data_IF_711844658194
#
_entry.id   IF_711844658194
#
_cell.length_a   1.000
_cell.length_b   1.000
_cell.length_c   1.000
_cell.angle_alpha   90.00
_cell.angle_beta   90.00
_cell.angle_gamma   90.00
#
_symmetry.space_group_name_H-M   'P 1'
#
loop_
_entity.id
_entity.type
_entity.pdbx_description
1 polymer ?
#
# COMPACT_ATOMS: atom_id res chain seq x y z
N UNK A 1 -16.86 36.32 -20.47
CA UNK A 1 -17.65 36.34 -19.12
C UNK A 1 -17.80 34.98 -18.40
N UNK A 2 -16.86 34.28 -17.84
CA UNK A 2 -16.84 33.83 -16.54
C UNK A 2 -15.99 33.94 -15.74
N UNK A 3 -17.18 34.50 -14.48
CA UNK A 3 -16.99 35.59 -13.25
C UNK A 3 -18.32 34.27 -12.12
N UNK A 4 -18.38 33.31 -12.85
CA UNK A 4 -19.52 32.57 -11.55
C UNK A 4 -18.84 31.09 -10.60
N UNK A 5 -17.62 30.66 -11.25
CA UNK A 5 -17.28 29.33 -11.07
C UNK A 5 -16.14 29.19 -9.67
N UNK A 6 -15.21 30.19 -10.07
CA UNK A 6 -14.42 29.95 -8.71
C UNK A 6 -14.96 30.19 -7.04
N UNK A 7 -15.83 30.70 -7.36
CA UNK A 7 -16.47 30.59 -5.69
C UNK A 7 -17.23 29.33 -5.51
N UNK A 8 -17.28 29.09 -6.27
CA UNK A 8 -18.00 27.68 -6.25
C UNK A 8 -17.66 26.34 -6.00
N UNK A 9 -16.19 26.36 -7.04
CA UNK A 9 -15.36 25.14 -6.83
C UNK A 9 -14.37 25.23 -5.17
N UNK A 10 -14.48 26.46 -4.69
CA UNK A 10 -13.44 26.83 -3.50
C UNK A 10 -14.74 25.96 -2.18
N UNK A 11 -15.87 26.31 -2.16
CA UNK A 11 -16.90 26.10 -1.35
C UNK A 11 -17.27 24.61 -1.78
N UNK A 12 -17.41 24.10 -2.70
CA UNK A 12 -17.47 22.59 -3.12
C UNK A 12 -15.75 21.62 -2.24
N UNK A 13 -14.96 21.99 -2.44
CA UNK A 13 -13.46 21.92 -1.91
C UNK A 13 -13.72 21.38 -0.34
N UNK A 14 -14.07 22.18 0.30
CA UNK A 14 -14.15 22.33 2.01
C UNK A 14 -15.56 21.65 1.94
N UNK A 15 -16.11 21.24 1.52
CA UNK A 15 -17.37 20.33 2.18
C UNK A 15 -17.64 18.81 1.71
N UNK A 16 -16.64 18.65 1.59
CA UNK A 16 -16.37 17.32 0.22
C UNK A 16 -15.54 16.52 1.50
N UNK A 17 -15.87 15.38 2.17
CA UNK A 17 -14.88 14.24 2.44
C UNK A 17 -15.01 13.75 1.12
N UNK A 18 -13.43 12.95 1.22
CA UNK A 18 -13.05 11.90 0.14
C UNK A 18 -12.81 10.78 1.14
N UNK A 19 -13.66 10.20 0.78
CA UNK A 19 -14.04 8.70 1.44
C UNK A 19 -12.67 7.50 0.27
N UNK A 20 -12.67 6.60 0.63
CA UNK A 20 -11.95 5.33 -0.09
C UNK A 20 -12.83 5.38 -1.31
N UNK A 21 -11.57 5.07 -2.32
CA UNK A 21 -12.07 5.32 -3.46
C UNK A 21 -12.94 4.14 -3.85
N UNK A 22 -13.14 3.26 -3.70
CA UNK A 22 -13.60 1.58 -3.52
C UNK A 22 -13.48 1.03 -2.68
N UNK A 23 -14.22 0.29 -1.81
CA UNK A 23 -14.52 -1.30 -0.63
C UNK A 23 -13.97 -2.60 -2.02
N UNK A 24 -13.26 -2.91 -1.38
CA UNK A 24 -12.60 -4.03 -1.93
C UNK A 24 -13.56 -5.49 -1.54
N UNK A 25 -14.05 -6.66 -2.58
CA UNK A 25 -14.88 -7.34 -2.03
C UNK A 25 -14.25 -8.67 -1.25
N UNK A 26 -13.00 -8.58 -1.16
CA UNK A 26 -12.49 -9.91 -0.32
C UNK A 26 -11.12 -9.00 -0.32
N UNK A 27 -10.51 -10.00 0.80
CA UNK A 27 -8.91 -9.50 1.10
C UNK A 27 -8.09 -9.44 0.28
N UNK A 28 -6.97 -8.09 0.44
CA UNK A 28 -6.30 -7.56 -0.72
C UNK A 28 -4.91 -8.64 -0.10
N UNK A 29 -4.92 -8.74 -1.54
CA UNK A 29 -3.50 -9.28 -1.83
C UNK A 29 -2.16 -8.47 -1.74
N UNK A 30 -1.47 -9.05 -0.81
CA UNK A 30 -0.13 -8.46 -0.51
C UNK A 30 1.33 -8.83 -1.08
N UNK A 31 2.50 -8.54 -0.73
CA UNK A 31 3.70 -9.28 -1.54
C UNK A 31 4.51 -8.79 -0.28
N UNK A 32 4.93 -9.28 0.08
CA UNK A 32 6.13 -9.44 1.38
C UNK A 32 7.64 -9.33 0.54
N UNK A 33 8.56 -8.34 1.08
CA UNK A 33 9.70 -8.49 0.68
C UNK A 33 9.79 -8.52 -0.72
N UNK A 34 9.65 -7.15 -1.71
CA UNK A 34 9.54 -7.18 -3.32
C UNK A 34 10.75 -5.86 -3.12
N UNK A 35 11.17 -5.15 -2.42
CA UNK A 35 12.13 -4.15 -2.70
C UNK A 35 13.13 -5.00 -1.96
N UNK A 36 14.49 -4.53 -3.13
CA UNK A 36 16.03 -5.29 -3.18
C UNK A 36 16.43 -4.44 -1.21
N UNK A 37 16.75 -3.18 -1.61
CA UNK A 37 16.53 -2.18 -0.28
C UNK A 37 16.02 -2.77 0.89
N UNK A 38 14.86 -2.69 0.82
CA UNK A 38 13.93 -2.84 2.17
C UNK A 38 14.06 -4.84 2.48
N UNK A 39 14.42 -5.30 1.89
CA UNK A 39 14.97 -7.02 2.10
C UNK A 39 16.32 -6.53 3.02
N UNK A 40 17.39 -5.84 2.57
CA UNK A 40 18.52 -5.44 3.31
C UNK A 40 18.72 -4.82 4.22
N UNK A 41 17.82 -4.23 4.51
CA UNK A 41 17.03 -3.53 5.96
C UNK A 41 17.00 -4.25 6.66
N UNK A 42 16.37 -5.37 6.62
CA UNK A 42 15.75 -6.85 8.11
C UNK A 42 16.85 -7.56 8.01
N UNK A 43 17.66 -7.68 7.07
CA UNK A 43 18.41 -8.81 6.86
C UNK A 43 20.03 -8.36 7.65
N UNK A 44 20.87 -7.87 8.10
CA UNK A 44 22.37 -7.40 8.66
C UNK A 44 23.26 -8.39 8.30
N UNK A 45 22.77 -9.17 7.55
CA UNK A 45 23.84 -10.12 6.34
C UNK A 45 23.86 -9.74 4.97
N UNK A 46 24.84 -9.57 4.64
CA UNK A 46 25.19 -9.23 2.91
C UNK A 46 24.75 -9.58 2.11
N UNK A 47 24.56 -11.15 2.50
CA UNK A 47 24.00 -12.48 1.81
C UNK A 47 22.77 -12.53 1.91
N UNK A 48 21.85 -11.20 2.12
CA UNK A 48 20.16 -11.64 1.64
C UNK A 48 19.61 -12.35 0.35
N UNK A 49 19.66 -13.32 0.38
CA UNK A 49 18.71 -13.87 -1.24
C UNK A 49 17.93 -13.13 -0.96
N UNK A 50 17.57 -12.64 -2.35
CA UNK A 50 16.09 -12.35 -2.61
C UNK A 50 15.27 -13.56 -2.64
N UNK A 51 13.76 -13.47 -2.18
CA UNK A 51 12.73 -14.61 -1.96
C UNK A 51 12.82 -15.22 -4.06
N UNK A 52 12.81 -16.52 -4.00
CA UNK A 52 12.58 -17.11 -5.33
C UNK A 52 11.24 -17.14 -5.52
N UNK A 53 10.57 -16.74 -4.89
CA UNK A 53 9.06 -16.53 -5.71
C UNK A 53 8.60 -15.40 -4.41
N UNK A 54 7.35 -14.91 -5.53
CA UNK A 54 6.81 -13.74 -4.69
C UNK A 54 6.26 -14.61 -3.32
N UNK A 55 6.23 -13.48 -2.02
CA UNK A 55 5.61 -13.86 -0.99
C UNK A 55 4.23 -13.42 -1.09
N UNK A 56 3.15 -13.88 -1.01
CA UNK A 56 1.89 -13.72 -1.06
C UNK A 56 1.66 -13.74 1.02
N UNK A 57 0.53 -12.16 1.02
CA UNK A 57 -0.32 -12.79 2.66
C UNK A 57 -1.63 -11.82 1.85
N UNK A 58 -1.96 -11.75 2.97
CA UNK A 58 -3.81 -10.84 2.94
C UNK A 58 -3.92 -9.60 3.67
N UNK A 59 -4.69 -8.43 3.63
CA UNK A 59 -5.05 -7.51 4.60
C UNK A 59 -6.72 -8.00 4.38
N UNK A 60 -7.54 -8.18 5.54
CA UNK A 60 -8.81 -8.05 6.10
C UNK A 60 -9.34 -7.00 5.24
N UNK A 61 -11.00 -6.73 4.32
CA UNK A 61 -11.24 -6.27 3.66
C UNK A 61 -11.82 -5.02 5.00
N UNK A 62 -12.06 -5.46 6.34
CA UNK A 62 -12.73 -4.73 7.69
C UNK A 62 -11.50 -4.04 8.45
N UNK A 63 -9.88 -3.86 7.97
CA UNK A 63 -8.66 -3.31 7.46
C UNK A 63 -8.98 -1.93 6.75
N UNK A 64 -9.76 -1.80 6.22
CA UNK A 64 -9.91 -0.41 5.06
C UNK A 64 -10.42 0.67 5.65
N UNK A 65 -9.49 1.93 5.47
CA UNK A 65 -10.06 2.99 5.67
C UNK A 65 -9.61 4.14 4.32
N UNK A 66 -10.15 5.09 3.90
CA UNK A 66 -9.87 6.67 3.34
C UNK A 66 -8.81 7.12 3.56
N UNK A 67 -8.75 8.08 3.02
CA UNK A 67 -7.65 9.14 3.39
C UNK A 67 -8.41 10.61 3.96
N UNK A 68 -8.03 10.84 5.56
CA UNK A 68 -8.04 12.13 6.33
C UNK A 68 -9.01 10.84 7.16
N UNK A 69 -8.97 9.80 7.33
CA UNK A 69 -9.64 8.62 8.53
C UNK A 69 -8.29 8.52 9.46
N UNK A 70 -8.65 8.21 10.44
CA UNK A 70 -7.70 8.04 11.90
C UNK A 70 -6.95 6.47 11.78
N UNK A 71 -6.08 6.34 11.61
CA UNK A 71 -5.50 5.56 12.37
C UNK A 71 -5.09 5.03 13.99
N UNK A 72 -6.11 3.63 14.12
CA UNK A 72 -5.80 3.20 15.53
C UNK A 72 -4.40 2.58 15.98
N UNK A 73 -4.05 2.42 16.65
CA UNK A 73 -2.81 2.14 17.13
C UNK A 73 -2.94 0.57 17.68
N UNK A 74 -4.03 0.75 18.15
CA UNK A 74 -4.71 -0.58 19.44
C UNK A 74 -3.57 -1.05 20.43
N UNK A 75 -3.57 0.02 21.11
CA UNK A 75 -2.07 -0.15 22.27
C UNK A 75 -2.93 -0.86 22.98
N UNK A 76 -3.70 -1.36 23.46
CA UNK A 76 -4.43 -2.60 24.24
C UNK A 76 -3.66 -3.78 23.55
N UNK A 77 -3.20 -4.04 22.30
CA UNK A 77 -3.26 -4.93 21.29
C UNK A 77 -1.47 -5.35 20.67
N UNK A 78 -0.86 -4.31 20.40
CA UNK A 78 0.30 -4.30 20.41
C UNK A 78 0.86 -3.02 20.11
N UNK A 79 2.18 -2.76 20.60
CA UNK A 79 2.78 -1.85 20.60
C UNK A 79 3.96 -1.34 19.85
N UNK A 80 4.09 -1.83 18.54
CA UNK A 80 5.17 -1.77 17.45
C UNK A 80 4.16 -1.28 16.28
N UNK A 81 3.32 -0.22 15.91
CA UNK A 81 2.82 0.04 14.84
C UNK A 81 3.71 0.26 13.75
N UNK A 82 3.74 0.09 12.35
CA UNK A 82 4.50 0.84 11.65
C UNK A 82 3.76 0.97 10.21
N UNK A 83 4.20 1.70 9.45
CA UNK A 83 3.92 1.99 8.22
C UNK A 83 4.82 1.35 7.41
N UNK A 84 4.20 1.15 5.65
CA UNK A 84 4.65 0.35 4.63
C UNK A 84 3.65 1.14 3.58
N UNK A 85 4.41 2.27 2.92
CA UNK A 85 4.06 2.79 1.63
C UNK A 85 4.09 1.90 0.77
N UNK A 86 2.77 1.81 -0.39
CA UNK A 86 3.01 0.78 -1.56
C UNK A 86 1.91 1.54 -2.87
N UNK A 87 2.44 0.98 -3.75
CA UNK A 87 1.67 0.90 -4.88
C UNK A 87 0.43 -0.06 -4.85
N UNK A 88 -1.01 0.66 -4.78
CA UNK A 88 -1.68 -0.61 -5.50
C UNK A 88 -2.03 -0.68 -6.66
N UNK A 89 -2.02 -2.19 -7.43
CA UNK A 89 -2.58 -2.23 -8.45
C UNK A 89 -3.99 -2.91 -8.12
N UNK A 90 -5.26 -2.45 -8.88
CA UNK A 90 -6.35 -2.92 -8.92
C UNK A 90 -6.82 -3.82 -10.57
N UNK A 91 -7.40 -4.39 -10.16
CA UNK A 91 -7.69 -5.97 -11.75
C UNK A 91 -9.05 -5.15 -12.11
N UNK A 92 -8.87 -5.56 -13.41
CA UNK A 92 -10.31 -4.69 -14.39
C UNK A 92 -11.00 -5.48 -14.70
N UNK A 93 -10.61 -6.72 -14.75
CA UNK A 93 -11.04 -8.37 -16.04
C UNK A 93 -10.85 -9.48 -15.20
N UNK A 94 -11.90 -9.90 -15.04
CA UNK A 94 -11.68 -11.23 -14.54
C UNK A 94 -10.68 -12.49 -15.26
N UNK A 95 -9.91 -12.92 -14.46
CA UNK A 95 -8.52 -13.76 -15.18
C UNK A 95 -8.32 -15.03 -14.74
N UNK A 96 -7.64 -15.79 -14.89
CA UNK A 96 -7.12 -16.93 -14.34
C UNK A 96 -5.80 -17.72 -15.45
N UNK A 97 -4.82 -17.74 -15.04
CA UNK A 97 -3.69 -18.69 -15.94
C UNK A 97 -3.14 -17.30 -16.86
N UNK A 98 -2.70 -16.05 -16.57
CA UNK A 98 -2.35 -14.64 -17.42
C UNK A 98 -0.72 -15.07 -17.59
N UNK A 99 -0.45 -15.16 -18.58
CA UNK A 99 0.88 -14.92 -18.98
C UNK A 99 1.41 -13.52 -19.29
N UNK A 100 2.58 -13.75 -18.37
CA UNK A 100 3.28 -12.20 -17.66
C UNK A 100 3.23 -10.97 -18.56
N UNK A 101 3.76 -11.70 -19.98
CA UNK A 101 3.26 -10.72 -20.93
C UNK A 101 2.17 -9.45 -21.46
N UNK A 102 1.15 -10.24 -20.51
CA UNK A 102 -0.10 -10.29 -21.24
C UNK A 102 -1.20 -9.23 -19.67
N UNK A 103 -0.28 -9.18 -18.66
CA UNK A 103 -0.76 -9.25 -17.14
C UNK A 103 -1.45 -7.81 -17.16
N UNK A 104 -0.84 -6.85 -17.60
CA UNK A 104 -0.84 -5.24 -17.18
C UNK A 104 -2.46 -4.95 -18.46
N UNK A 105 -2.66 -5.52 -19.40
CA UNK A 105 -4.05 -5.76 -19.98
C UNK A 105 -5.51 -6.17 -19.21
N UNK A 106 -4.96 -6.46 -18.00
CA UNK A 106 -5.94 -7.30 -16.90
C UNK A 106 -6.19 -5.55 -15.67
N UNK A 107 -5.45 -5.25 -16.31
CA UNK A 107 -4.83 -3.82 -14.72
C UNK A 107 -5.95 -2.51 -15.00
N UNK A 108 -7.05 -2.42 -14.18
CA UNK A 108 -8.04 -1.42 -14.18
C UNK A 108 -7.40 0.12 -13.92
N UNK A 109 -6.72 0.22 -13.28
CA UNK A 109 -5.76 1.59 -12.46
C UNK A 109 -4.76 1.25 -11.09
N UNK A 110 -3.86 2.29 -10.39
CA UNK A 110 -3.66 2.27 -9.67
C UNK A 110 -4.33 3.19 -8.34
N UNK A 111 -3.28 2.82 -7.03
CA UNK A 111 -4.30 4.17 -5.97
C UNK A 111 -2.79 3.30 -4.57
N UNK A 112 -2.70 4.18 -4.30
CA UNK A 112 -2.04 4.68 -2.49
C UNK A 112 -2.52 3.30 -1.96
N UNK A 113 -1.64 2.22 -1.03
CA UNK A 113 -2.12 1.73 -0.45
C UNK A 113 -0.56 2.00 0.95
N UNK A 114 -1.51 2.11 2.44
CA UNK A 114 -0.42 2.06 3.70
C UNK A 114 -0.83 0.52 4.34
N UNK A 115 0.12 -0.84 4.22
CA UNK A 115 0.34 -1.64 4.41
C UNK A 115 1.05 -1.64 6.16
N UNK A 116 -0.23 -0.82 7.03
CA UNK A 116 0.23 -0.59 8.40
C UNK A 116 0.49 -2.39 8.90
N UNK A 117 1.59 -2.00 10.04
CA UNK A 117 2.04 -3.33 10.83
C UNK A 117 2.04 -3.75 11.59
N UNK A 118 1.84 -4.42 12.59
CA UNK A 118 1.94 -4.68 13.77
C UNK A 118 3.28 -5.44 14.29
N UNK A 119 4.32 -4.93 14.11
CA UNK A 119 5.56 -5.77 14.26
C UNK A 119 6.14 -7.11 15.14
N UNK A 120 5.10 -6.77 16.39
CA UNK A 120 5.16 -7.69 17.13
C UNK A 120 4.21 -8.89 16.84
N UNK A 121 3.08 -8.70 16.46
CA UNK A 121 2.07 -9.52 16.09
C UNK A 121 2.88 -10.29 14.51
N UNK A 122 3.05 -9.58 14.05
CA UNK A 122 3.97 -9.73 12.47
C UNK A 122 4.94 -11.09 12.81
N UNK A 123 5.77 -10.99 14.11
CA UNK A 123 7.15 -11.92 14.42
C UNK A 123 6.42 -12.90 15.10
N UNK A 124 4.95 -12.94 16.11
CA UNK A 124 4.89 -13.83 17.09
C UNK A 124 4.36 -15.05 16.26
N UNK A 125 3.19 -14.69 15.28
CA UNK A 125 2.28 -15.45 14.50
C UNK A 125 3.34 -15.81 13.31
N UNK A 126 2.83 -17.90 12.89
CA UNK A 126 3.72 -17.56 11.69
C UNK A 126 2.81 -17.39 10.72
N UNK A 127 1.99 -17.13 10.58
CA UNK A 127 1.62 -16.37 9.34
C UNK A 127 1.06 -14.50 9.29
N UNK A 128 1.22 -13.77 8.63
CA UNK A 128 1.21 -12.02 9.18
C UNK A 128 0.21 -11.51 8.78
N UNK A 129 -1.30 -12.48 8.77
CA UNK A 129 -2.30 -12.10 8.49
C UNK A 129 -2.96 -11.13 9.75
N UNK A 130 -2.02 -11.64 10.91
CA UNK A 130 -2.95 -11.06 12.61
C UNK A 130 -2.07 -9.69 12.11
N UNK A 131 -1.03 -9.87 12.55
CA UNK A 131 -0.43 -8.10 12.68
C UNK A 131 -0.86 -7.22 11.41
N UNK A 132 -1.17 -7.56 9.97
CA UNK A 132 -1.79 -6.87 9.34
C UNK A 132 -3.21 -6.71 8.90
N UNK A 133 -4.11 -7.08 9.59
CA UNK A 133 -5.55 -6.91 9.51
C UNK A 133 -5.84 -6.64 10.58
N UNK A 134 -5.52 -6.01 11.71
CA UNK A 134 -6.01 -4.92 12.79
C UNK A 134 -7.15 -4.10 12.05
N UNK A 135 -8.45 -3.52 12.70
CA UNK A 135 -8.86 -2.62 11.57
C UNK A 135 -7.91 -1.56 11.58
N UNK A 136 -8.49 -0.15 10.53
CA UNK A 136 -7.97 0.89 9.81
C UNK A 136 -6.20 0.19 9.74
N UNK A 137 -5.98 -0.67 9.38
CA UNK A 137 -4.49 -1.05 9.11
C UNK A 137 -4.09 -0.94 7.19
N UNK A 138 -5.30 -0.78 6.92
CA UNK A 138 -5.40 -0.71 5.22
C UNK A 138 -5.93 0.52 4.66
N UNK A 139 -5.08 1.87 5.04
CA UNK A 139 -5.27 3.21 4.46
C UNK A 139 -5.13 2.98 2.96
N UNK A 140 -6.58 3.68 1.99
CA UNK A 140 -6.36 3.34 0.27
C UNK A 140 -6.79 4.48 0.19
N UNK A 141 -5.99 5.05 -1.12
CA UNK A 141 -6.34 6.12 -1.89
C UNK A 141 -5.25 7.27 -2.17
N UNK A 142 -5.61 8.57 -2.29
CA UNK A 142 -7.23 9.22 -2.31
C UNK A 142 -7.46 9.13 -3.32
N UNK A 143 -7.08 8.54 -4.34
CA UNK A 143 -7.71 8.15 -5.62
C UNK A 143 -7.50 7.28 -6.46
N UNK A 144 -7.97 7.10 -7.79
CA UNK A 144 -7.46 5.75 -8.77
C UNK A 144 -6.93 6.25 -9.59
N UNK A 145 -6.06 6.44 -10.35
CA UNK A 145 -4.95 6.21 -11.54
C UNK A 145 -5.76 5.57 -12.79
N UNK A 146 -6.77 5.77 -13.36
CA UNK A 146 -7.39 4.71 -14.40
C UNK A 146 -6.72 4.77 -15.39
N UNK A 147 -6.44 3.57 -15.97
CA UNK A 147 -5.23 2.92 -17.39
C UNK A 147 -4.24 2.69 -17.52
N UNK A 148 -3.40 2.36 -18.37
CA UNK A 148 -2.23 1.78 -18.77
C UNK A 148 -1.16 3.07 -18.78
N UNK A 149 -0.96 3.63 -16.93
CA UNK A 149 0.02 4.62 -16.95
C UNK A 149 1.36 3.99 -17.35
N UNK A 150 2.58 5.07 -18.13
CA UNK A 150 3.73 4.37 -18.11
C UNK A 150 4.39 4.63 -17.03
N UNK A 151 4.67 3.08 -15.96
CA UNK A 151 5.73 2.88 -15.23
C UNK A 151 7.28 3.84 -15.86
N UNK A 152 7.94 3.93 -14.68
CA UNK A 152 7.89 3.40 -13.31
C UNK A 152 7.21 4.89 -12.57
N UNK A 153 6.86 4.56 -11.17
CA UNK A 153 6.53 5.21 -10.27
C UNK A 153 7.03 5.11 -9.03
N UNK A 154 6.97 6.46 -8.74
CA UNK A 154 8.14 6.80 -7.20
C UNK A 154 6.93 6.97 -5.85
N UNK A 155 7.46 6.21 -5.32
CA UNK A 155 6.75 6.48 -3.79
C UNK A 155 7.68 7.11 -2.50
N UNK A 156 7.34 7.94 -2.49
CA UNK A 156 7.31 9.20 -0.64
C UNK A 156 6.55 9.08 0.59
N UNK A 157 7.08 7.89 1.54
CA UNK A 157 6.50 8.00 2.92
C UNK A 157 7.14 9.50 3.49
N UNK A 158 6.11 9.92 4.42
CA UNK A 158 6.55 11.18 5.43
C UNK A 158 5.56 10.69 6.62
N UNK A 159 6.24 10.95 7.92
CA UNK A 159 5.85 11.17 8.78
C UNK A 159 6.03 12.71 9.58
N UNK A 160 5.23 13.06 9.75
CA UNK A 160 5.19 14.53 10.22
C UNK A 160 5.90 15.30 9.91
N UNK A 161 6.06 15.57 8.28
CA UNK A 161 6.32 16.01 7.21
C UNK A 161 8.08 16.14 7.06
N UNK A 162 8.57 14.88 7.71
CA UNK A 162 10.05 14.30 7.62
C UNK A 162 10.02 12.94 6.55
N UNK A 163 10.75 12.73 5.49
CA UNK A 163 10.75 11.56 4.53
C UNK A 163 11.34 10.43 5.28
N UNK A 164 10.66 9.64 5.72
CA UNK A 164 11.14 8.33 5.60
C UNK A 164 11.35 6.89 4.40
N UNK A 165 10.59 7.03 3.47
CA UNK A 165 10.62 6.06 2.57
C UNK A 165 10.66 6.80 1.10
N UNK A 166 11.43 6.34 0.66
CA UNK A 166 11.74 6.90 -0.56
C UNK A 166 12.37 5.54 -1.81
N UNK A 167 11.19 4.79 -3.13
CA UNK A 167 11.46 3.96 -3.30
C UNK A 167 10.80 4.43 -4.97
N UNK A 168 11.77 3.47 -5.93
CA UNK A 168 10.71 3.23 -7.31
C UNK A 168 9.84 2.16 -7.68
N UNK A 169 9.28 2.12 -8.51
CA UNK A 169 8.55 0.39 -8.91
C UNK A 169 9.60 -0.15 -10.27
N UNK A 170 10.44 0.25 -10.17
CA UNK A 170 11.56 -0.11 -10.97
C UNK A 170 12.74 -1.26 -10.15
N UNK A 171 12.26 -0.91 -9.18
CA UNK A 171 13.66 -1.62 -7.80
C UNK A 171 12.54 -2.74 -7.23
N UNK A 172 11.71 -2.75 -7.88
CA UNK A 172 10.47 -4.49 -7.43
C UNK A 172 11.33 -5.97 -7.90
N UNK A 173 11.30 -6.43 -7.04
CA UNK A 173 12.29 -7.43 -7.23
C UNK A 173 11.17 -8.33 -8.22
N UNK A 174 9.95 -8.51 -8.12
CA UNK A 174 8.92 -8.87 -8.72
C UNK A 174 7.88 -7.94 -9.51
N UNK A 175 8.20 -7.86 -10.73
CA UNK A 175 6.98 -6.83 -11.61
C UNK A 175 5.69 -6.80 -11.42
N UNK A 176 4.77 -5.88 -11.53
CA UNK A 176 3.42 -6.09 -11.83
C UNK A 176 2.82 -7.08 -12.19
N UNK A 177 3.61 -7.34 -13.42
CA UNK A 177 3.22 -8.31 -14.44
C UNK A 177 3.69 -9.49 -13.94
N UNK A 178 4.28 -9.98 -13.37
CA UNK A 178 4.93 -11.13 -12.87
C UNK A 178 4.55 -11.19 -11.20
N UNK A 179 3.88 -10.30 -10.35
CA UNK A 179 2.73 -11.05 -9.41
C UNK A 179 1.35 -11.17 -9.96
N UNK A 180 0.64 -10.62 -11.37
CA UNK A 180 -0.56 -10.93 -11.51
C UNK A 180 -0.34 -12.24 -12.58
N UNK A 181 0.78 -12.18 -12.94
CA UNK A 181 1.22 -13.52 -13.61
C UNK A 181 0.72 -14.60 -12.47
N UNK A 182 1.34 -14.71 -11.84
CA UNK A 182 1.70 -15.85 -10.58
C UNK A 182 0.49 -15.58 -9.94
N UNK A 183 -0.07 -14.99 -9.52
CA UNK A 183 -1.91 -15.17 -8.30
C UNK A 183 -3.00 -15.51 -9.26
N UNK A 184 -2.65 -15.58 -10.57
CA UNK A 184 -3.50 -15.89 -11.65
C UNK A 184 -3.11 -17.45 -11.87
N UNK A 185 -2.21 -18.04 -11.53
CA UNK A 185 -1.84 -19.30 -11.79
C UNK A 185 -2.72 -20.29 -10.84
N UNK A 186 -3.96 -20.70 -11.44
CA UNK A 186 -4.70 -21.74 -10.52
C UNK A 186 -5.41 -20.65 -9.98
N UNK A 187 -5.27 -19.71 -10.02
CA UNK A 187 -6.58 -19.29 -8.89
C UNK A 187 -7.03 -17.81 -9.65
N UNK A 188 -8.56 -17.69 -10.03
CA UNK A 188 -8.87 -16.69 -10.30
C UNK A 188 -9.30 -15.02 -9.65
N UNK A 189 -8.75 -14.28 -10.47
CA UNK A 189 -9.00 -12.94 -10.63
C UNK A 189 -9.80 -12.29 -10.79
N UNK A 190 -10.46 -11.56 -9.80
CA UNK A 190 -11.62 -10.55 -10.19
C UNK A 190 -11.59 -9.72 -10.48
N UNK A 191 -12.71 -8.74 -10.97
CA UNK A 191 -12.39 -7.12 -11.03
C UNK A 191 -12.69 -6.61 -9.95
N UNK A 192 -11.92 -5.63 -9.28
CA UNK A 192 -11.97 -4.92 -7.86
C UNK A 192 -11.00 -5.59 -7.36
N UNK A 193 -10.43 -6.76 -7.29
CA UNK A 193 -9.21 -7.13 -6.73
C UNK A 193 -8.10 -6.32 -6.42
N UNK A 194 -7.38 -5.86 -5.65
CA UNK A 194 -6.38 -5.32 -5.40
C UNK A 194 -5.21 -6.32 -4.65
N UNK A 195 -3.61 -5.71 -5.70
CA UNK A 195 -2.83 -6.25 -5.24
C UNK A 195 -1.39 -4.89 -4.39
N UNK A 196 -1.42 -5.14 -3.46
CA UNK A 196 -0.46 -4.17 -2.63
C UNK A 196 1.13 -4.72 -3.15
N UNK A 197 1.91 -4.31 -3.87
CA UNK A 197 3.08 -4.38 -4.35
C UNK A 197 4.25 -4.90 -3.93
N UNK A 198 3.96 -4.28 -2.02
CA UNK A 198 5.07 -4.11 -1.62
C UNK A 198 5.99 -2.55 -1.39
N UNK A 199 6.67 -2.64 -0.06
CA UNK A 199 7.70 -1.28 0.28
C UNK A 199 8.85 -1.10 -0.14
N UNK A 200 9.47 0.27 -0.21
CA UNK A 200 11.02 -0.06 -0.48
C UNK A 200 11.12 0.59 1.28
N UNK A 201 12.77 0.17 1.66
CA UNK A 201 13.20 0.40 2.95
C UNK A 201 12.94 1.78 3.20
N UNK A 202 12.96 2.04 4.91
CA UNK A 202 12.68 3.11 5.57
C UNK A 202 11.50 3.22 6.44
N UNK A 203 10.74 1.93 6.54
CA UNK A 203 10.04 1.74 7.73
C UNK A 203 10.18 1.65 8.91
N UNK A 204 9.25 1.60 9.95
CA UNK A 204 10.47 2.20 11.48
C UNK A 204 10.85 1.32 12.29
N UNK A 205 10.72 0.16 11.69
CA UNK A 205 11.52 -0.79 12.60
C UNK A 205 12.73 -0.95 11.83
N UNK A 206 13.24 -0.46 10.84
CA UNK A 206 14.18 -0.53 10.16
C UNK A 206 15.50 0.71 10.76
N UNK A 207 15.12 1.26 11.68
CA UNK A 207 15.38 2.40 12.33
C UNK A 207 16.29 1.61 13.91
N UNK A 208 17.45 2.45 14.07
CA UNK A 208 18.17 2.62 15.26
C UNK A 208 18.02 3.27 16.33
N UNK A 209 17.60 3.65 17.09
CA UNK A 209 16.61 2.49 17.41
C UNK A 209 14.89 2.70 16.73
N UNK A 210 14.51 1.51 16.61
CA UNK A 210 13.14 1.84 15.52
C UNK A 210 12.13 2.68 16.20
N UNK A 211 11.20 3.40 14.91
CA UNK A 211 10.92 4.42 14.92
C UNK A 211 9.22 4.05 14.86
N UNK A 212 8.42 3.43 15.77
CA UNK A 212 7.35 3.23 15.64
C UNK A 212 6.24 4.55 15.19
N UNK A 213 4.96 4.22 14.98
CA UNK A 213 4.11 5.09 14.91
C UNK A 213 3.31 5.69 16.16
N UNK A 214 3.28 7.10 16.83
CA UNK A 214 2.91 7.23 18.04
C UNK A 214 1.45 7.87 18.00
N UNK A 215 0.66 8.53 18.79
CA UNK A 215 -0.57 8.90 18.35
C UNK A 215 -0.15 10.98 18.59
N UNK A 216 -0.68 11.10 17.70
CA UNK A 216 -0.86 12.24 16.95
C UNK A 216 0.50 12.31 15.68
N UNK A 217 1.27 11.20 15.38
CA UNK A 217 1.64 11.57 13.76
C UNK A 217 0.90 11.62 12.99
N UNK A 218 1.38 11.85 11.76
CA UNK A 218 0.56 12.09 10.78
C UNK A 218 1.46 11.21 9.59
N UNK A 219 0.70 10.44 8.77
CA UNK A 219 1.58 9.73 7.39
C UNK A 219 0.41 10.04 6.42
N UNK A 220 1.66 10.62 5.47
CA UNK A 220 1.44 10.91 4.33
C UNK A 220 2.60 10.03 3.30
N UNK A 221 1.64 9.41 1.83
CA UNK A 221 2.43 8.68 1.03
C UNK A 221 1.70 9.30 -0.41
N UNK A 222 2.71 9.47 -0.85
CA UNK A 222 2.72 10.34 -2.33
C UNK A 222 2.95 9.39 -3.35
N UNK A 223 2.49 9.40 -4.35
CA UNK A 223 2.97 8.66 -5.60
C UNK A 223 2.46 9.51 -6.81
N UNK A 224 2.61 10.52 -7.72
CA UNK A 224 2.49 11.37 -8.81
C UNK A 224 2.78 10.21 -9.48
N UNK A 225 0.78 10.57 -10.58
CA UNK A 225 -0.01 11.42 -10.28
C UNK A 225 -1.36 10.98 -9.70
N UNK A 226 -1.22 9.77 -8.38
CA UNK A 226 -2.64 9.46 -7.84
C UNK A 226 -2.50 10.81 -6.87
N UNK A 227 -1.95 11.30 -5.77
CA UNK A 227 -1.69 12.06 -5.19
C UNK A 227 -1.22 12.01 -4.03
N UNK A 228 -1.95 11.99 -2.70
CA UNK A 228 -1.24 12.03 -1.74
C UNK A 228 -2.21 11.35 -0.74
N UNK A 229 -2.11 9.95 -0.10
CA UNK A 229 -2.91 9.40 0.90
C UNK A 229 -2.19 9.94 2.38
N UNK A 230 -3.04 10.43 2.96
CA UNK A 230 -2.58 11.32 4.41
C UNK A 230 -3.41 10.80 5.37
N UNK A 231 -3.24 9.73 6.42
CA UNK A 231 -3.85 9.42 7.62
C UNK A 231 -3.56 10.12 9.00
N UNK A 232 -4.02 10.39 10.07
CA UNK A 232 -3.76 10.74 11.27
C UNK A 232 -3.32 9.79 12.19
N UNK A 233 -2.89 9.78 13.21
CA UNK A 233 -2.50 8.47 13.92
C UNK A 233 -3.21 9.03 15.24
N UNK A 234 -3.88 7.95 16.01
CA UNK A 234 -4.93 7.90 17.35
C UNK A 234 -4.11 7.00 18.22
#
# INVERSE_FOLDING_TARGET
ISLGLVGSEMCIRDRVEIAVPFYPKRNIFCVGKNYQSHVKEFEKNINAKNPLHPIFFTKATTSVIGTNEEIDLHRDVTSQVDYEGELGVIIGRKCIDILEKDALKYVYGYTIINDITARDLQKSHAQWFRGKSLDTFCPIGPTVLIGGWPFPFTIYTKINGQLRQEGNTTDLIFSVAKLISTLSSGMTLLPGDIIATGTPEGVGMGFSPPKFLCPGDVVEITIDPIGTLRNPVK
#
